data_IF_378697004477
#
_entry.id   IF_378697004477
#
_cell.length_a   1.000
_cell.length_b   1.000
_cell.length_c   1.000
_cell.angle_alpha   90.00
_cell.angle_beta   90.00
_cell.angle_gamma   90.00
#
_symmetry.space_group_name_H-M   'P 1'
#
loop_
_entity.id
_entity.type
_entity.pdbx_description
1 polymer ?
#
# COMPACT_ATOMS: atom_id res chain seq x y z
N UNK A 1 -12.11 -5.02 6.82
CA UNK A 1 -12.35 -4.25 5.91
C UNK A 1 -11.28 -3.08 5.94
N UNK A 2 -10.07 -3.34 4.83
CA UNK A 2 -8.98 -1.94 5.29
C UNK A 2 -9.54 -0.87 4.06
N UNK A 3 -10.42 -1.65 3.01
CA UNK A 3 -10.81 -0.10 2.35
C UNK A 3 -11.65 0.53 2.11
N UNK A 4 -13.31 0.23 3.37
CA UNK A 4 -13.76 1.28 3.42
C UNK A 4 -13.40 1.86 4.71
N UNK A 5 -12.50 1.80 5.42
CA UNK A 5 -11.83 2.59 6.88
C UNK A 5 -10.25 3.13 6.20
N UNK A 6 -10.33 4.66 6.55
CA UNK A 6 -9.28 5.51 6.51
C UNK A 6 -8.41 5.68 8.15
N UNK A 7 -8.64 4.55 9.33
CA UNK A 7 -8.04 4.77 10.07
C UNK A 7 -6.77 3.93 10.33
N UNK A 8 -6.89 2.94 9.67
CA UNK A 8 -5.22 2.24 9.35
C UNK A 8 -5.00 2.45 8.22
N UNK A 9 -3.63 2.56 8.36
CA UNK A 9 -2.53 3.25 7.08
C UNK A 9 -1.98 1.87 6.69
N UNK A 10 -2.15 1.68 5.33
CA UNK A 10 -1.76 0.42 4.79
C UNK A 10 -0.94 0.78 3.40
N UNK A 11 0.12 0.01 3.50
CA UNK A 11 1.10 0.18 2.50
C UNK A 11 1.67 -0.32 1.67
N UNK A 12 3.10 -0.54 0.86
CA UNK A 12 3.97 -1.46 0.22
C UNK A 12 5.31 -1.13 -0.18
N UNK A 13 5.72 -2.18 0.08
CA UNK A 13 7.53 -1.74 -0.19
C UNK A 13 7.60 -1.01 -1.28
N UNK A 14 8.29 0.12 -1.75
CA UNK A 14 8.64 0.61 -2.79
C UNK A 14 9.63 -0.28 -4.08
N UNK A 15 8.80 -0.09 -5.01
CA UNK A 15 10.07 -1.02 -6.36
C UNK A 15 9.45 -2.57 -6.21
N UNK A 16 8.64 -3.11 -4.88
CA UNK A 16 8.24 -4.35 -4.58
C UNK A 16 7.13 -5.02 -5.62
N UNK A 17 7.13 -6.19 -5.78
CA UNK A 17 6.44 -7.23 -6.54
C UNK A 17 4.63 -6.94 -6.10
N UNK A 18 4.75 -6.34 -5.39
CA UNK A 18 3.09 -5.96 -4.54
C UNK A 18 3.29 -4.81 -5.33
N UNK A 19 3.70 -3.77 -5.45
CA UNK A 19 3.54 -2.44 -5.83
C UNK A 19 3.01 -2.44 -6.92
N UNK A 20 3.32 -3.24 -8.25
CA UNK A 20 3.28 -3.38 -9.36
C UNK A 20 2.12 -4.34 -9.33
N UNK A 21 1.78 -5.15 -8.96
CA UNK A 21 0.53 -5.69 -8.63
C UNK A 21 -0.72 -4.79 -8.47
N UNK A 22 -0.62 -3.89 -7.99
CA UNK A 22 -1.80 -2.93 -7.03
C UNK A 22 -2.01 -2.02 -8.64
N UNK A 23 -1.01 -1.51 -9.14
CA UNK A 23 -0.92 -0.94 -9.80
C UNK A 23 -1.23 -1.47 -11.24
N UNK A 24 -1.09 -2.68 -11.68
CA UNK A 24 -1.74 -3.36 -13.02
C UNK A 24 -2.98 -4.21 -12.10
N UNK A 25 -3.77 -3.94 -11.25
CA UNK A 25 -4.41 -4.79 -10.98
C UNK A 25 -6.36 -4.23 -11.60
N UNK A 26 -6.65 -4.96 -11.91
CA UNK A 26 -8.00 -5.14 -12.80
C UNK A 26 -9.37 -5.26 -11.56
N UNK A 27 -9.06 -5.67 -10.53
CA UNK A 27 -9.85 -5.31 -9.53
C UNK A 27 -9.89 -3.93 -9.07
N UNK A 28 -11.61 -3.51 -9.04
CA UNK A 28 -12.14 -2.16 -8.74
C UNK A 28 -11.27 -1.21 -6.71
N UNK A 29 -11.32 -3.03 -6.43
CA UNK A 29 -10.77 -2.23 -4.59
C UNK A 29 -9.67 -2.47 -4.94
N UNK A 30 -8.88 -2.99 -5.17
CA UNK A 30 -7.51 -2.53 -5.58
C UNK A 30 -6.63 -1.60 -6.04
N UNK A 31 -7.61 -0.93 -7.28
CA UNK A 31 -7.31 0.02 -7.79
C UNK A 31 -7.80 1.30 -7.03
N UNK A 32 -8.69 1.43 -6.19
CA UNK A 32 -9.22 2.24 -5.18
C UNK A 32 -7.99 2.19 -3.57
N UNK A 33 -7.42 1.31 -3.36
CA UNK A 33 -6.33 1.04 -2.41
C UNK A 33 -4.83 1.48 -3.06
N UNK A 34 -5.07 1.55 -4.06
CA UNK A 34 -3.39 1.91 -5.53
C UNK A 34 -3.86 3.19 -4.98
N UNK A 35 -5.13 3.92 -5.41
CA UNK A 35 -5.09 5.21 -5.30
C UNK A 35 -4.63 6.22 -4.52
N UNK A 36 -5.44 5.60 -3.27
CA UNK A 36 -5.01 5.40 -1.71
C UNK A 36 -3.45 5.47 -0.88
N UNK A 37 -2.78 4.99 -1.58
CA UNK A 37 -1.34 4.60 -1.40
C UNK A 37 -0.50 6.08 -2.53
N UNK A 38 -0.98 5.55 -3.97
CA UNK A 38 -0.38 6.89 -4.82
C UNK A 38 -0.30 8.76 -3.79
N UNK A 39 -1.71 8.42 -3.10
CA UNK A 39 -1.85 9.99 -2.81
C UNK A 39 -0.70 10.16 -1.05
N UNK A 40 -0.17 9.16 -0.92
CA UNK A 40 0.07 8.92 0.48
C UNK A 40 1.89 8.35 0.22
N UNK A 41 2.61 9.32 -0.10
CA UNK A 41 4.13 8.68 -0.65
C UNK A 41 4.63 8.07 1.03
N UNK A 42 3.97 8.62 2.21
CA UNK A 42 4.46 7.92 3.89
C UNK A 42 3.72 6.52 4.01
N UNK A 43 3.16 5.65 2.91
CA UNK A 43 3.01 4.66 3.41
C UNK A 43 3.82 3.72 2.46
N UNK A 44 4.43 4.27 1.75
CA UNK A 44 5.49 3.32 0.98
C UNK A 44 6.90 3.17 1.86
N UNK A 45 7.57 1.44 1.99
CA UNK A 45 8.21 1.71 2.78
C UNK A 45 9.57 1.38 2.15
N UNK A 46 10.83 1.48 2.20
CA UNK A 46 12.55 1.45 1.47
C UNK A 46 12.82 -0.21 1.43
N UNK A 47 12.30 -0.87 2.31
CA UNK A 47 12.72 -2.62 2.96
C UNK A 47 11.70 -2.80 3.71
N UNK A 48 11.55 -3.87 3.99
CA UNK A 48 10.55 -5.06 4.54
C UNK A 48 11.10 -4.86 5.81
N UNK A 49 12.64 -4.91 6.65
CA UNK A 49 12.75 -4.62 7.71
C UNK A 49 12.09 -2.87 8.19
N UNK A 50 12.33 -1.95 7.51
CA UNK A 50 11.26 -0.79 7.88
C UNK A 50 9.67 -0.65 8.24
N UNK A 51 9.20 -1.82 7.42
CA UNK A 51 7.64 -2.46 7.38
C UNK A 51 7.43 -2.89 8.80
N UNK A 52 8.24 -3.94 8.95
CA UNK A 52 8.15 -4.92 10.19
C UNK A 52 7.81 -3.97 11.39
N UNK A 53 9.11 -2.55 11.38
CA UNK A 53 9.75 -1.60 12.15
C UNK A 53 8.39 -0.67 12.37
N UNK A 54 7.29 -0.31 11.56
CA UNK A 54 6.66 0.51 11.29
C UNK A 54 4.89 0.17 11.83
N UNK A 55 4.93 -1.25 12.16
CA UNK A 55 3.93 -2.45 12.42
C UNK A 55 3.99 -2.49 13.39
N UNK A 56 4.96 -2.69 14.33
CA UNK A 56 5.12 -2.87 15.49
C UNK A 56 4.97 -1.68 16.50
#
# INVERSE_FOLDING_TARGET
DLARQTEIKYGVVRGGSTQTFFEKSDVKLFQRMWTYMQQRDDVFVASNEEGISKVR
#
